data_IF_478185912207
#
_entry.id   IF_478185912207
#
_cell.length_a   1.000
_cell.length_b   1.000
_cell.length_c   1.000
_cell.angle_alpha   90.00
_cell.angle_beta   90.00
_cell.angle_gamma   90.00
#
_symmetry.space_group_name_H-M   'P 1'
#
loop_
_entity.id
_entity.type
_entity.pdbx_description
1 polymer ?
#
# COMPACT_ATOMS: atom_id res chain seq x y z
N UNK A 1 -15.41 -1.48 10.17
CA UNK A 1 -15.98 -1.96 8.92
C UNK A 1 -14.98 -1.63 8.22
N UNK A 2 -14.93 -2.96 7.60
CA UNK A 2 -13.48 -2.87 6.62
C UNK A 2 -13.65 -3.51 5.37
N UNK A 3 -12.94 -3.04 4.24
CA UNK A 3 -13.46 -3.46 2.38
C UNK A 3 -13.81 -5.02 2.39
N UNK A 4 -13.64 -5.68 3.04
CA UNK A 4 -14.10 -7.09 3.27
C UNK A 4 -15.51 -7.17 3.51
N UNK A 5 -16.36 -5.85 3.98
CA UNK A 5 -17.93 -5.99 4.22
C UNK A 5 -18.50 -5.57 2.68
N UNK A 6 -17.31 -5.61 1.43
CA UNK A 6 -17.92 -6.00 0.00
C UNK A 6 -17.12 -7.04 -0.54
N UNK A 7 -16.72 -8.07 -0.10
CA UNK A 7 -16.64 -9.18 -0.42
C UNK A 7 -16.82 -10.18 -1.80
N UNK A 8 -18.20 -9.65 -1.84
CA UNK A 8 -18.76 -10.01 -3.55
C UNK A 8 -18.10 -8.85 -4.14
N UNK A 9 -17.38 -8.44 -4.27
CA UNK A 9 -16.39 -7.28 -5.17
C UNK A 9 -15.52 -7.23 -6.00
N UNK A 10 -14.93 -8.58 -5.18
CA UNK A 10 -13.55 -9.02 -5.59
C UNK A 10 -13.30 -10.14 -5.54
N UNK A 11 -11.95 -10.91 -5.29
CA UNK A 11 -11.28 -12.31 -4.89
C UNK A 11 -11.57 -12.67 -3.71
N UNK A 12 -12.24 -14.03 -3.04
CA UNK A 12 -12.27 -14.41 -1.89
C UNK A 12 -11.62 -14.51 -1.23
N UNK A 13 -11.48 -13.48 0.34
CA UNK A 13 -10.43 -14.46 1.28
C UNK A 13 -11.07 -14.95 2.29
N UNK A 14 -10.39 -16.01 2.52
CA UNK A 14 -11.05 -16.59 4.27
C UNK A 14 -11.25 -15.54 5.46
N UNK A 15 -12.09 -15.64 6.29
CA UNK A 15 -12.14 -14.81 7.21
C UNK A 15 -10.52 -14.85 8.00
N UNK A 16 -10.49 -16.16 8.62
CA UNK A 16 -9.37 -16.35 8.81
C UNK A 16 -8.04 -15.77 8.65
N UNK A 17 -7.58 -15.61 7.62
CA UNK A 17 -6.45 -15.13 6.42
C UNK A 17 -7.22 -13.12 6.50
N UNK A 18 -7.88 -12.67 6.83
CA UNK A 18 -8.32 -11.18 6.52
C UNK A 18 -7.47 -10.58 7.30
N UNK A 19 -5.97 -9.20 6.77
CA UNK A 19 -5.69 -8.64 7.79
C UNK A 19 -6.55 -7.44 7.63
N UNK A 20 -7.31 -6.63 8.56
CA UNK A 20 -7.65 -5.40 8.07
C UNK A 20 -7.44 -4.77 9.51
N UNK A 21 -6.90 -3.17 9.36
CA UNK A 21 -6.34 -1.57 10.42
C UNK A 21 -7.99 -1.50 10.43
N UNK A 22 -9.02 -1.21 9.91
CA UNK A 22 -10.34 -0.61 9.83
C UNK A 22 -10.05 0.44 8.62
N UNK A 23 -9.38 -0.01 7.76
CA UNK A 23 -9.59 0.52 6.20
C UNK A 23 -10.98 0.91 5.61
N UNK A 24 -11.58 1.79 5.12
CA UNK A 24 -12.41 1.72 4.67
C UNK A 24 -13.79 2.87 6.06
N UNK A 25 -14.74 2.76 5.66
CA UNK A 25 -15.93 3.58 6.21
C UNK A 25 -15.31 5.24 6.06
N UNK A 26 -14.52 5.84 5.33
CA UNK A 26 -14.13 7.47 5.45
C UNK A 26 -15.22 7.90 5.54
N UNK A 27 -15.45 9.17 5.98
CA UNK A 27 -16.13 10.42 6.04
C UNK A 27 -16.28 10.97 4.71
N UNK A 28 -17.55 11.25 4.54
CA UNK A 28 -18.18 11.65 3.31
C UNK A 28 -18.74 13.25 3.88
N UNK A 29 -17.94 14.40 3.95
CA UNK A 29 -18.55 15.88 3.93
C UNK A 29 -18.59 16.63 2.71
N UNK A 30 -20.18 17.08 2.86
CA UNK A 30 -20.29 18.69 2.41
C UNK A 30 -19.40 19.74 2.05
N UNK A 31 -19.09 20.13 1.11
CA UNK A 31 -18.07 21.23 0.94
C UNK A 31 -18.90 22.57 1.05
N UNK A 32 -19.09 23.11 1.98
CA UNK A 32 -19.87 24.10 2.49
C UNK A 32 -19.26 26.27 1.70
N UNK A 33 -17.96 25.58 1.38
CA UNK A 33 -17.29 27.14 1.11
C UNK A 33 -16.48 26.63 -0.18
N UNK A 34 -15.54 25.57 -0.21
CA UNK A 34 -14.51 25.48 -1.58
C UNK A 34 -15.70 25.26 -2.92
N UNK A 35 -16.82 24.13 -2.15
CA UNK A 35 -17.71 23.93 -3.94
C UNK A 35 -18.01 24.88 -4.19
N UNK A 36 -19.23 25.71 -3.25
CA UNK A 36 -19.27 27.28 -4.19
C UNK A 36 -19.01 27.94 -4.58
N UNK A 37 -17.58 28.20 -3.47
CA UNK A 37 -16.88 29.60 -4.36
C UNK A 37 -16.01 28.78 -6.24
N UNK A 38 -15.86 27.37 -6.19
CA UNK A 38 -15.44 26.89 -7.41
C UNK A 38 -16.67 26.51 -8.15
N UNK A 39 -18.29 27.44 -8.24
CA UNK A 39 -18.93 26.69 -8.90
C UNK A 39 -19.79 25.84 -8.91
N UNK A 40 -19.52 24.73 -7.67
CA UNK A 40 -19.86 23.65 -7.47
C UNK A 40 -20.92 23.34 -6.31
N UNK A 41 -21.92 23.41 -6.43
CA UNK A 41 -22.52 23.42 -5.09
C UNK A 41 -23.28 22.19 -4.65
N UNK A 42 -22.60 21.19 -4.97
CA UNK A 42 -22.91 19.60 -4.71
C UNK A 42 -21.69 18.73 -4.88
N UNK A 43 -20.65 19.74 -4.38
CA UNK A 43 -19.37 19.21 -3.72
C UNK A 43 -19.61 18.31 -2.45
N UNK A 44 -19.12 17.04 -2.68
CA UNK A 44 -18.60 16.41 -1.46
C UNK A 44 -17.39 15.98 -1.57
N UNK A 45 -16.83 15.76 -0.24
CA UNK A 45 -15.00 15.28 0.08
C UNK A 45 -15.44 14.15 0.77
N UNK A 46 -14.45 13.06 -0.03
CA UNK A 46 -14.36 11.72 0.72
C UNK A 46 -13.28 11.61 1.21
N UNK A 47 -13.03 11.64 2.50
CA UNK A 47 -11.99 11.46 3.37
C UNK A 47 -10.51 10.70 3.38
N UNK A 48 -10.41 9.59 2.45
CA UNK A 48 -9.74 8.61 1.77
C UNK A 48 -8.02 9.03 2.66
N UNK A 49 -7.21 9.96 3.23
CA UNK A 49 -6.85 10.49 4.10
C UNK A 49 -6.80 10.19 5.75
N UNK A 50 -8.44 10.10 5.84
CA UNK A 50 -8.23 8.83 7.44
C UNK A 50 -8.53 7.56 7.48
N UNK A 51 -7.73 7.16 6.37
CA UNK A 51 -7.45 5.63 6.06
C UNK A 51 -6.08 5.15 7.31
N UNK A 52 -5.73 4.25 7.85
CA UNK A 52 -4.83 3.67 8.78
C UNK A 52 -3.32 4.17 8.28
N UNK A 53 -2.82 4.05 7.05
CA UNK A 53 -1.88 4.87 6.26
C UNK A 53 -1.60 6.12 6.17
N UNK A 54 -2.79 6.61 6.28
CA UNK A 54 -3.14 8.37 5.35
C UNK A 54 -3.61 8.61 4.02
N UNK A 55 -3.85 6.97 3.18
CA UNK A 55 -4.28 6.77 1.99
C UNK A 55 -5.45 5.84 1.78
N UNK A 56 -6.03 6.21 0.36
CA UNK A 56 -6.93 5.13 -0.12
C UNK A 56 -6.07 3.95 -0.17
N UNK A 57 -4.73 3.87 -0.36
CA UNK A 57 -3.96 2.34 -0.68
C UNK A 57 -4.05 1.61 0.53
N UNK A 58 -4.79 1.65 1.57
CA UNK A 58 -4.72 0.91 2.69
C UNK A 58 -6.07 -0.29 2.17
N UNK A 59 -7.36 0.40 1.19
CA UNK A 59 -8.27 -0.62 1.00
C UNK A 59 -7.29 -1.92 -0.13
N UNK A 60 -5.99 -1.45 -1.06
CA UNK A 60 -5.08 -2.14 -1.71
C UNK A 60 -4.41 -3.07 -0.79
N UNK A 61 -3.82 -2.51 0.40
CA UNK A 61 -2.57 -3.04 0.80
C UNK A 61 -3.61 -4.40 1.87
N UNK A 62 -4.86 -3.95 2.21
CA UNK A 62 -5.93 -5.19 2.99
C UNK A 62 -5.92 -6.23 2.00
N UNK A 63 -6.35 -5.82 0.85
CA UNK A 63 -6.19 -7.38 0.23
C UNK A 63 -5.26 -8.13 0.08
N UNK A 64 -4.48 -7.28 -0.46
CA UNK A 64 -2.85 -7.51 -0.76
C UNK A 64 -2.44 -8.86 -0.37
N UNK A 65 -2.16 -8.20 1.07
CA UNK A 65 -1.85 -8.78 2.15
C UNK A 65 -2.43 -10.07 2.77
N UNK A 66 -3.59 -10.15 3.01
CA UNK A 66 -4.89 -10.76 3.22
C UNK A 66 -4.74 -12.48 1.81
N UNK A 67 -4.49 -12.12 0.58
CA UNK A 67 -3.96 -12.88 -0.20
C UNK A 67 -2.71 -13.79 0.22
N UNK A 68 -1.74 -12.61 0.49
CA UNK A 68 -0.50 -13.06 0.58
C UNK A 68 -0.60 -14.11 1.86
N UNK A 69 -1.17 -13.71 3.40
CA UNK A 69 -1.52 -14.54 4.25
C UNK A 69 -2.06 -16.08 4.00
N UNK A 70 -3.14 -15.89 3.25
CA UNK A 70 -3.90 -17.13 2.81
C UNK A 70 -3.03 -18.15 2.02
N UNK A 71 -1.91 -17.66 0.68
CA UNK A 71 -1.46 -18.40 0.11
C UNK A 71 0.28 -18.77 1.07
N UNK A 72 0.11 -18.53 2.66
CA UNK A 72 1.39 -18.82 2.94
C UNK A 72 2.17 -18.25 3.22
N UNK A 73 2.07 -16.99 2.18
CA UNK A 73 3.76 -16.13 1.65
C UNK A 73 4.03 -15.50 3.21
N UNK A 74 4.93 -15.27 3.47
CA UNK A 74 5.74 -14.34 4.23
C UNK A 74 6.65 -13.73 4.24
N UNK A 75 7.21 -12.73 2.84
CA UNK A 75 7.64 -12.38 2.61
C UNK A 75 7.15 -11.11 1.01
N UNK A 76 6.91 -10.04 1.09
CA UNK A 76 6.23 -9.28 0.39
C UNK A 76 7.35 -8.11 -0.35
N UNK A 77 7.46 -8.33 -1.78
CA UNK A 77 8.67 -8.00 -2.24
C UNK A 77 7.78 -6.63 -3.07
N UNK A 78 7.99 -5.02 -3.50
CA UNK A 78 7.45 -4.43 -3.94
C UNK A 78 8.12 -2.96 -4.27
N UNK A 79 8.27 -2.83 -5.43
CA UNK A 79 8.20 -0.93 -5.40
C UNK A 79 7.62 -0.09 -5.69
N UNK A 80 7.77 0.88 -4.80
CA UNK A 80 6.82 1.82 -4.54
C UNK A 80 7.21 3.03 -3.32
N UNK A 81 7.55 4.56 -3.76
CA UNK A 81 8.29 5.48 -2.79
C UNK A 81 7.37 6.30 -2.30
N UNK A 82 5.50 6.06 -2.79
CA UNK A 82 4.51 6.61 -2.21
C UNK A 82 3.61 5.71 -1.21
N UNK A 83 2.31 5.94 -1.21
CA UNK A 83 1.35 5.61 -0.71
C UNK A 83 1.12 4.22 -0.44
N UNK A 84 1.10 3.32 -1.88
CA UNK A 84 1.29 2.05 -2.14
C UNK A 84 2.42 1.46 -1.05
N UNK A 85 3.76 1.71 -1.35
CA UNK A 85 4.76 1.25 -0.24
C UNK A 85 4.43 1.64 1.65
N UNK A 86 4.37 2.97 1.63
CA UNK A 86 3.63 3.24 3.47
C UNK A 86 2.53 2.02 3.74
N UNK A 87 1.02 1.76 2.69
CA UNK A 87 0.16 1.15 2.85
C UNK A 87 0.89 -0.44 2.99
N UNK A 88 1.44 -0.90 2.11
CA UNK A 88 1.88 -2.17 1.99
C UNK A 88 3.03 -2.55 2.87
N UNK A 89 3.95 -1.50 3.50
CA UNK A 89 4.47 -1.66 4.93
C UNK A 89 4.02 -1.85 6.23
N UNK A 90 2.52 -1.23 6.26
CA UNK A 90 2.02 -1.26 7.42
C UNK A 90 1.11 -2.22 7.35
N UNK A 91 0.69 -3.01 6.38
CA UNK A 91 -0.37 -4.49 6.77
C UNK A 91 0.93 -5.40 7.06
N UNK A 92 1.71 -5.53 6.11
CA UNK A 92 2.88 -6.34 6.07
C UNK A 92 3.13 -6.23 7.61
N UNK A 93 3.88 -5.25 8.34
CA UNK A 93 4.02 -5.01 9.30
C UNK A 93 2.59 -5.76 10.83
N UNK A 94 1.22 -5.08 10.47
CA UNK A 94 0.08 -6.38 11.20
C UNK A 94 0.07 -7.34 10.92
N UNK A 95 0.46 -8.84 9.73
CA UNK A 95 0.17 -9.74 9.57
C UNK A 95 1.78 -10.24 9.97
N UNK A 96 2.94 -9.63 10.41
CA UNK A 96 4.13 -10.64 10.75
C UNK A 96 4.58 -10.71 9.30
N UNK A 97 4.46 -10.05 8.25
CA UNK A 97 5.05 -10.22 6.81
C UNK A 97 6.37 -9.87 7.03
N UNK A 98 7.63 -9.80 6.41
CA UNK A 98 8.59 -9.31 6.18
C UNK A 98 8.50 -8.22 4.66
N UNK A 99 8.67 -6.87 4.44
CA UNK A 99 8.16 -6.24 3.45
C UNK A 99 9.93 -5.87 2.79
N UNK A 100 10.16 -6.09 1.73
CA UNK A 100 11.43 -5.60 1.41
C UNK A 100 10.35 -4.65 -0.25
N UNK A 101 11.33 -3.07 -0.11
CA UNK A 101 10.51 -2.16 -0.94
C UNK A 101 11.77 -1.68 -1.69
N UNK A 102 11.91 -1.88 -3.13
CA UNK A 102 13.01 -0.84 -4.09
C UNK A 102 11.84 0.16 -4.37
N UNK A 103 13.17 1.20 -4.39
CA UNK A 103 12.71 2.93 -4.73
C UNK A 103 13.91 3.32 -5.69
N UNK A 104 12.95 4.55 -6.33
CA UNK A 104 14.21 5.33 -7.09
C UNK A 104 14.95 6.23 -6.18
N UNK A 105 16.26 6.62 -6.25
CA UNK A 105 17.11 7.42 -5.77
C UNK A 105 16.28 8.76 -5.43
N UNK A 106 15.55 9.46 -5.77
CA UNK A 106 14.87 10.30 -5.93
C UNK A 106 13.60 10.22 -5.02
N UNK A 107 13.25 9.54 -3.98
CA UNK A 107 12.10 9.49 -3.45
C UNK A 107 11.94 10.02 -2.33
N UNK A 108 10.99 11.16 -2.01
CA UNK A 108 10.71 12.00 -1.04
C UNK A 108 10.75 11.16 0.51
N UNK A 109 11.70 11.91 1.25
CA UNK A 109 12.42 11.25 2.54
C UNK A 109 11.12 10.90 3.55
N UNK A 110 9.92 11.72 3.25
CA UNK A 110 8.56 11.91 3.88
C UNK A 110 7.88 10.38 4.26
N UNK A 111 7.80 9.91 3.04
CA UNK A 111 7.10 8.51 2.93
C UNK A 111 8.11 7.36 3.14
N UNK A 112 9.54 7.65 3.07
CA UNK A 112 10.74 6.65 3.70
C UNK A 112 10.55 6.52 4.80
N UNK A 113 10.45 7.60 5.99
CA UNK A 113 10.40 7.14 7.37
C UNK A 113 9.26 6.67 7.42
N UNK A 114 8.05 6.97 7.21
CA UNK A 114 6.73 6.18 7.55
C UNK A 114 7.14 4.92 7.25
N UNK A 115 7.59 4.19 6.14
CA UNK A 115 7.65 2.88 5.14
C UNK A 115 8.50 2.15 6.62
N UNK A 116 9.93 2.86 6.76
CA UNK A 116 11.24 2.63 7.77
C UNK A 116 10.62 2.69 9.08
N UNK A 117 9.42 3.52 9.74
CA UNK A 117 8.82 3.24 10.66
C UNK A 117 7.92 1.80 11.04
N UNK A 118 6.99 1.60 9.70
CA UNK A 118 6.32 0.16 9.76
C UNK A 118 7.41 -0.44 9.60
N UNK A 119 9.17 -0.95 9.69
CA UNK A 119 9.87 -1.92 9.08
C UNK A 119 10.05 -2.67 8.36
N UNK A 120 9.81 -1.94 7.31
CA UNK A 120 9.91 -1.99 5.51
C UNK A 120 11.48 -1.80 5.69
N UNK A 121 12.23 -2.61 5.07
CA UNK A 121 13.72 -2.53 4.12
C UNK A 121 13.23 -1.66 3.32
N UNK A 122 14.17 -0.70 3.19
CA UNK A 122 14.13 -0.02 1.61
C UNK A 122 15.77 0.14 0.88
N UNK A 123 15.34 -0.03 0.02
CA UNK A 123 16.26 -0.45 -0.85
C UNK A 123 16.46 0.80 -2.02
N UNK A 124 17.31 1.97 -2.07
CA UNK A 124 17.55 2.65 -2.75
C UNK A 124 18.08 3.00 -4.09
N UNK A 125 17.70 2.76 -5.25
CA UNK A 125 18.77 1.90 -6.17
C UNK A 125 18.54 3.42 -7.49
N UNK A 126 20.39 3.63 -7.61
CA UNK A 126 20.43 5.02 -8.44
C UNK A 126 19.67 4.23 -9.92
N UNK A 127 19.56 5.39 -10.59
CA UNK A 127 19.10 4.55 -11.72
C UNK A 127 17.45 4.16 -12.11
N UNK A 128 17.11 3.67 -10.92
CA UNK A 128 15.71 2.67 -10.88
C UNK A 128 14.70 3.99 -10.91
N UNK A 129 13.85 3.84 -12.71
CA UNK A 129 13.00 4.07 -12.91
C UNK A 129 13.40 5.79 -13.87
N UNK A 130 14.66 5.54 -14.47
CA UNK A 130 15.49 6.49 -14.88
C UNK A 130 16.09 6.21 -16.60
N UNK A 131 17.02 4.48 -15.65
CA UNK A 131 17.55 4.01 -16.73
C UNK A 131 16.76 2.41 -17.19
N UNK A 132 16.66 2.28 -18.16
CA UNK A 132 16.27 1.13 -18.60
C UNK A 132 16.64 -0.29 -18.58
N UNK A 133 17.80 -0.44 -18.51
CA UNK A 133 18.58 -1.52 -18.15
C UNK A 133 18.73 -1.61 -16.26
N UNK A 134 19.14 -0.43 -15.72
CA UNK A 134 18.75 -0.60 -13.80
C UNK A 134 17.23 -1.56 -13.81
N UNK A 135 16.43 -0.05 -14.20
CA UNK A 135 14.81 -0.78 -14.23
C UNK A 135 14.73 -2.43 -14.21
N UNK A 136 15.17 -2.81 -15.31
CA UNK A 136 15.01 -4.27 -16.12
C UNK A 136 15.62 -5.49 -14.54
N UNK A 137 16.81 -4.84 -14.50
CA UNK A 137 18.02 -5.86 -13.27
C UNK A 137 17.03 -5.33 -11.58
N UNK A 138 16.89 -4.22 -11.78
CA UNK A 138 15.59 -4.05 -10.03
C UNK A 138 14.46 -5.16 -10.26
N UNK A 139 14.11 -5.60 -11.80
CA UNK A 139 12.67 -6.39 -11.62
C UNK A 139 12.94 -7.55 -11.45
N UNK A 140 14.39 -8.68 -11.91
CA UNK A 140 14.92 -9.08 -11.99
C UNK A 140 15.41 -9.59 -10.57
N UNK A 141 15.42 -8.64 -9.93
CA UNK A 141 16.53 -8.97 -9.00
C UNK A 141 15.46 -8.92 -7.41
N UNK A 142 13.72 -8.15 -7.94
CA UNK A 142 12.83 -8.56 -6.90
C UNK A 142 11.93 -9.73 -7.57
N UNK A 143 12.15 -10.03 -8.62
CA UNK A 143 11.62 -11.53 -8.71
C UNK A 143 11.86 -12.66 -7.88
N UNK A 144 13.53 -12.88 -7.98
CA UNK A 144 14.29 -13.61 -7.73
C UNK A 144 14.24 -13.79 -5.85
N UNK A 145 14.04 -12.17 -5.57
CA UNK A 145 13.54 -12.29 -4.12
C UNK A 145 12.23 -12.74 -3.24
N UNK A 146 11.27 -12.61 -4.13
CA UNK A 146 9.97 -13.38 -4.42
C UNK A 146 9.96 -14.35 -4.49
N UNK A 147 10.65 -15.60 -5.20
CA UNK A 147 10.76 -16.54 -5.58
C UNK A 147 11.89 -17.51 -4.49
N UNK A 148 12.76 -16.76 -4.12
CA UNK A 148 12.98 -17.33 -2.84
C UNK A 148 12.51 -18.66 -1.69
N UNK A 149 12.93 -19.36 -1.26
CA UNK A 149 12.28 -20.40 -0.19
C UNK A 149 11.53 -19.92 0.91
N UNK A 150 12.43 -18.89 1.21
CA UNK A 150 11.63 -18.25 2.73
C UNK A 150 10.87 -17.19 2.47
N UNK A 151 10.16 -16.94 1.32
CA UNK A 151 9.38 -15.43 0.35
C UNK A 151 8.48 -16.05 1.05
#
# INVERSE_FOLDING_TARGET
MSIFNYQEAFDFVPPEHRVTMGEGNTSLIRSHRIGPAAGLQNLWLKLENCNPSGSYKDRFAASAVSHMVAAGQRHCVATSSGNTGSALAAYCAAAGIKCDIAICEAAPTGKLKQMMAYGANIFRVRGFGLDPDVTISVFDKLNEMAAAPDA
#
